data_IF_284688624570
#
_entry.id   IF_284688624570
#
_cell.length_a   1.000
_cell.length_b   1.000
_cell.length_c   1.000
_cell.angle_alpha   90.00
_cell.angle_beta   90.00
_cell.angle_gamma   90.00
#
_symmetry.space_group_name_H-M   'P 1'
#
loop_
_entity.id
_entity.type
_entity.pdbx_description
1 polymer ?
#
# COMPACT_ATOMS: atom_id res chain seq x y z
N UNK A 1 -11.91 -3.82 -11.03
CA UNK A 1 -10.93 -4.63 -11.15
C UNK A 1 -11.33 -6.00 -11.21
N UNK A 2 -12.68 -6.59 -10.33
CA UNK A 2 -12.21 -8.25 -10.91
C UNK A 2 -13.05 -9.19 -12.36
N UNK A 3 -12.84 -7.79 -13.51
CA UNK A 3 -13.37 -8.55 -15.05
C UNK A 3 -12.48 -8.92 -15.66
N UNK A 4 -11.03 -8.99 -14.68
CA UNK A 4 -10.04 -9.46 -15.78
C UNK A 4 -8.81 -10.17 -15.16
N UNK A 5 -9.39 -11.16 -14.07
CA UNK A 5 -9.76 -12.13 -13.33
C UNK A 5 -10.68 -13.01 -13.41
N UNK A 6 -11.31 -14.29 -14.05
CA UNK A 6 -10.51 -15.21 -14.04
C UNK A 6 -11.40 -16.13 -15.25
N UNK A 7 -10.95 -16.66 -16.33
CA UNK A 7 -11.46 -17.65 -17.04
C UNK A 7 -11.09 -18.80 -17.33
N UNK A 8 -8.98 -18.75 -17.01
CA UNK A 8 -8.25 -19.72 -17.00
C UNK A 8 -7.44 -19.84 -15.63
N UNK A 9 -7.37 -20.75 -14.82
CA UNK A 9 -6.57 -21.01 -14.10
C UNK A 9 -5.30 -20.56 -14.16
N UNK A 10 -4.01 -20.75 -15.36
CA UNK A 10 -3.29 -20.28 -16.23
C UNK A 10 -2.99 -19.37 -15.96
N UNK A 11 -3.82 -18.16 -16.72
CA UNK A 11 -2.99 -17.24 -17.76
C UNK A 11 -3.66 -16.07 -17.23
N UNK A 12 -3.24 -14.68 -17.48
CA UNK A 12 -3.93 -13.35 -17.62
C UNK A 12 -4.68 -13.21 -18.89
N UNK A 13 -6.02 -12.77 -18.59
CA UNK A 13 -6.84 -12.58 -19.65
C UNK A 13 -6.41 -11.07 -20.27
N UNK A 14 -7.44 -10.87 -21.66
CA UNK A 14 -7.95 -9.96 -22.48
C UNK A 14 -6.07 -9.60 -23.17
N UNK A 15 -5.98 -8.50 -24.27
CA UNK A 15 -4.93 -8.39 -25.02
C UNK A 15 -3.98 -7.89 -24.45
N UNK A 16 -3.57 -6.99 -23.55
CA UNK A 16 -2.56 -7.11 -22.72
C UNK A 16 -2.13 -8.06 -21.94
N UNK A 17 -3.06 -8.67 -21.17
CA UNK A 17 -2.51 -10.08 -20.09
C UNK A 17 -1.92 -11.19 -21.25
N UNK A 18 -2.33 -11.07 -22.09
CA UNK A 18 -1.85 -12.61 -22.99
C UNK A 18 -0.30 -11.83 -23.62
N UNK A 19 -0.23 -10.89 -23.80
CA UNK A 19 1.41 -10.59 -23.85
C UNK A 19 2.42 -10.65 -23.07
N UNK A 20 1.86 -10.86 -21.55
CA UNK A 20 2.98 -10.67 -20.42
C UNK A 20 4.18 -12.10 -20.77
N UNK A 21 3.80 -12.98 -21.04
CA UNK A 21 4.40 -14.21 -20.63
C UNK A 21 5.90 -14.30 -22.27
N UNK A 22 5.42 -13.35 -22.79
CA UNK A 22 6.60 -13.06 -23.90
C UNK A 22 7.20 -11.56 -24.08
N UNK A 23 6.63 -10.37 -23.25
CA UNK A 23 7.34 -9.09 -23.53
C UNK A 23 8.43 -8.65 -23.19
N UNK A 24 9.51 -9.93 -22.57
CA UNK A 24 10.75 -9.82 -22.51
C UNK A 24 11.73 -10.13 -23.89
N UNK A 25 11.30 -10.43 -24.78
CA UNK A 25 12.05 -10.83 -25.64
C UNK A 25 11.66 -9.54 -27.01
N UNK A 26 10.30 -8.56 -26.54
CA UNK A 26 10.08 -7.54 -27.57
C UNK A 26 11.22 -6.14 -27.44
N UNK A 27 11.44 -5.42 -28.86
CA UNK A 27 12.40 -4.57 -28.32
C UNK A 27 12.29 -3.82 -27.95
N UNK A 28 13.00 -2.74 -27.54
CA UNK A 28 12.65 -1.35 -26.66
C UNK A 28 12.61 -0.14 -28.20
N UNK A 29 11.46 -0.04 -28.45
CA UNK A 29 11.33 0.97 -29.34
C UNK A 29 10.87 2.64 -29.16
N UNK A 30 10.65 3.54 -29.80
CA UNK A 30 10.64 4.69 -29.22
C UNK A 30 9.03 4.96 -29.27
N UNK A 31 9.25 5.39 -27.30
CA UNK A 31 7.57 5.53 -27.20
C UNK A 31 7.63 7.04 -26.06
N UNK A 32 6.48 7.08 -25.78
CA UNK A 32 6.48 8.25 -25.10
C UNK A 32 6.36 8.36 -23.58
N UNK A 33 7.55 9.34 -23.38
CA UNK A 33 7.27 9.41 -21.83
C UNK A 33 6.50 10.47 -21.23
N UNK A 34 6.15 9.65 -19.63
CA UNK A 34 5.42 10.29 -18.75
C UNK A 34 5.94 10.51 -17.59
N UNK A 35 4.61 11.71 -17.13
CA UNK A 35 5.62 12.27 -15.87
C UNK A 35 5.91 11.35 -14.84
N UNK A 36 6.83 11.64 -13.94
CA UNK A 36 6.74 10.51 -13.07
C UNK A 36 8.04 10.72 -12.00
N UNK A 37 7.86 11.54 -11.31
CA UNK A 37 8.96 12.46 -10.18
C UNK A 37 9.54 11.22 -9.08
N UNK A 38 10.06 10.06 -9.38
CA UNK A 38 10.07 9.34 -7.95
C UNK A 38 11.12 10.19 -7.46
N UNK A 39 11.22 9.88 -5.97
CA UNK A 39 12.37 10.21 -4.91
C UNK A 39 13.36 9.59 -4.93
N UNK A 40 15.04 10.34 -4.64
CA UNK A 40 15.69 9.01 -4.82
C UNK A 40 15.54 7.85 -3.31
N UNK A 41 16.01 6.94 -3.61
CA UNK A 41 15.72 5.85 -3.10
C UNK A 41 17.26 4.59 -3.01
N UNK A 42 17.52 4.08 -1.59
CA UNK A 42 18.48 3.61 -1.74
C UNK A 42 18.11 2.30 -2.29
N UNK A 43 19.09 1.75 -3.13
CA UNK A 43 18.33 0.35 -3.84
C UNK A 43 19.74 -0.73 -3.10
N UNK A 44 20.57 -0.32 -2.20
CA UNK A 44 21.04 -1.20 -1.50
C UNK A 44 19.96 -1.97 -0.41
N UNK A 45 19.49 -3.41 -0.12
CA UNK A 45 18.93 -4.44 0.22
C UNK A 45 17.69 -4.43 -0.90
N UNK A 46 17.14 -3.62 -1.57
CA UNK A 46 16.64 -4.22 -2.43
C UNK A 46 16.02 -5.15 -3.25
N UNK A 47 14.49 -5.73 -3.36
CA UNK A 47 14.65 -6.56 -3.98
C UNK A 47 14.80 -6.69 -6.06
N UNK A 48 15.06 -7.47 -6.26
CA UNK A 48 15.40 -7.62 -7.96
C UNK A 48 14.04 -6.99 -8.58
N UNK A 49 13.29 -7.18 -8.35
CA UNK A 49 11.87 -6.77 -8.75
C UNK A 49 11.63 -5.18 -8.47
N UNK A 50 11.87 -4.94 -7.42
CA UNK A 50 11.96 -3.55 -7.14
C UNK A 50 12.49 -2.82 -7.65
N UNK A 51 13.68 -2.85 -7.93
CA UNK A 51 14.86 -2.44 -8.04
C UNK A 51 14.51 -2.18 -9.79
N UNK A 52 14.16 -2.99 -10.59
CA UNK A 52 13.39 -3.89 -11.52
C UNK A 52 12.45 -1.83 -11.99
N UNK A 53 11.41 -2.02 -10.97
CA UNK A 53 10.25 -1.02 -10.82
C UNK A 53 11.03 0.35 -10.98
N UNK A 54 12.17 0.48 -9.93
CA UNK A 54 12.45 2.02 -9.69
C UNK A 54 13.21 2.45 -11.02
N UNK A 55 13.78 1.45 -11.72
CA UNK A 55 14.72 2.10 -12.77
C UNK A 55 13.84 2.16 -14.28
N UNK A 56 12.96 0.89 -14.37
CA UNK A 56 12.28 1.25 -15.19
C UNK A 56 11.11 2.46 -15.61
N UNK A 57 10.38 3.00 -14.20
CA UNK A 57 9.70 4.12 -13.77
C UNK A 57 11.01 5.64 -14.35
N UNK A 58 12.13 5.38 -13.93
CA UNK A 58 12.85 6.30 -14.00
C UNK A 58 12.94 6.26 -15.68
N UNK A 59 13.03 5.43 -16.49
CA UNK A 59 13.42 5.47 -17.91
C UNK A 59 12.65 6.25 -18.80
N UNK A 60 11.70 5.06 -18.36
CA UNK A 60 10.04 5.93 -18.90
C UNK A 60 10.21 7.54 -18.85
N UNK A 61 10.39 8.29 -17.01
CA UNK A 61 10.09 9.27 -17.26
C UNK A 61 10.90 10.41 -17.84
N UNK A 62 12.44 9.76 -18.17
CA UNK A 62 13.44 10.71 -18.84
C UNK A 62 12.96 10.24 -20.69
N UNK A 63 12.04 9.17 -20.93
CA UNK A 63 11.71 8.83 -22.29
C UNK A 63 13.21 7.83 -22.91
N UNK A 64 14.53 7.60 -22.25
CA UNK A 64 15.37 6.46 -22.40
C UNK A 64 15.29 5.51 -21.68
N UNK A 65 15.71 3.96 -22.23
CA UNK A 65 16.00 2.78 -21.38
C UNK A 65 17.09 2.34 -21.47
N UNK A 66 17.80 2.59 -20.79
CA UNK A 66 19.19 2.28 -20.65
C UNK A 66 19.52 0.43 -21.30
N UNK A 67 20.66 -0.06 -22.09
CA UNK A 67 21.05 -1.12 -22.74
C UNK A 67 20.67 -2.25 -22.27
N UNK A 68 21.43 -1.75 -20.87
CA UNK A 68 21.39 -3.20 -19.92
C UNK A 68 19.88 -3.03 -18.62
N UNK A 69 19.08 -2.19 -18.79
CA UNK A 69 17.86 -2.28 -18.58
C UNK A 69 16.96 -2.79 -19.31
N UNK A 70 16.87 -2.91 -20.75
CA UNK A 70 16.11 -3.46 -21.94
C UNK A 70 16.08 -4.96 -21.99
N UNK A 71 17.43 -5.38 -22.03
CA UNK A 71 17.65 -6.91 -21.61
C UNK A 71 17.38 -7.75 -20.34
N UNK A 72 17.09 -6.75 -19.36
CA UNK A 72 16.86 -7.61 -18.15
C UNK A 72 15.32 -8.21 -18.06
N UNK A 73 15.09 -8.95 -17.60
CA UNK A 73 13.89 -10.01 -17.13
C UNK A 73 13.52 -9.27 -16.11
N UNK A 74 12.19 -8.98 -16.11
CA UNK A 74 11.29 -8.32 -15.75
C UNK A 74 10.55 -9.39 -14.27
N UNK A 75 10.93 -10.63 -14.22
CA UNK A 75 10.62 -11.00 -13.01
C UNK A 75 9.98 -12.69 -13.86
N UNK A 76 9.76 -13.76 -12.87
CA UNK A 76 9.27 -14.71 -13.19
C UNK A 76 7.68 -14.85 -12.96
N UNK A 77 7.12 -14.68 -13.83
CA UNK A 77 5.42 -14.59 -13.71
C UNK A 77 5.00 -15.79 -12.37
N UNK A 78 4.80 -14.57 -11.46
CA UNK A 78 3.60 -15.84 -10.53
C UNK A 78 2.24 -14.86 -10.09
N UNK A 79 1.20 -15.19 -10.34
CA UNK A 79 0.03 -15.00 -9.89
C UNK A 79 -0.05 -13.69 -8.92
N UNK A 80 0.23 -14.69 -7.91
CA UNK A 80 0.41 -13.75 -6.49
C UNK A 80 1.31 -12.35 -6.30
N UNK A 81 2.20 -11.78 -7.15
CA UNK A 81 3.35 -11.10 -7.12
C UNK A 81 2.48 -9.90 -8.07
N UNK A 82 1.96 -9.00 -7.76
CA UNK A 82 1.65 -7.97 -8.08
C UNK A 82 2.67 -6.58 -8.45
N UNK A 83 3.48 -6.60 -8.20
CA UNK A 83 5.16 -6.06 -8.47
C UNK A 83 5.69 -6.57 -10.15
N UNK A 84 5.72 -7.88 -10.20
CA UNK A 84 5.86 -8.57 -11.37
C UNK A 84 4.96 -8.50 -12.37
N UNK A 85 3.70 -8.30 -12.58
CA UNK A 85 2.93 -7.71 -13.03
C UNK A 85 2.99 -6.19 -13.41
N UNK A 86 3.59 -5.56 -12.39
CA UNK A 86 3.88 -3.85 -12.60
C UNK A 86 4.88 -3.97 -14.12
N UNK A 87 6.11 -4.76 -13.73
CA UNK A 87 7.04 -4.64 -14.04
C UNK A 87 6.52 -5.28 -15.66
N UNK A 88 5.97 -6.09 -15.77
CA UNK A 88 5.59 -6.17 -16.82
C UNK A 88 4.91 -5.44 -18.01
N UNK A 89 3.98 -4.70 -17.10
CA UNK A 89 3.41 -3.71 -17.93
C UNK A 89 4.47 -2.28 -18.39
N UNK A 90 5.15 -1.91 -17.57
CA UNK A 90 5.94 -1.26 -18.04
C UNK A 90 6.71 -1.58 -19.07
N UNK A 91 7.44 -3.12 -19.05
CA UNK A 91 8.24 -3.25 -20.43
C UNK A 91 7.37 -3.36 -21.69
N UNK A 92 6.33 -4.08 -21.77
CA UNK A 92 5.14 -3.62 -22.68
C UNK A 92 4.95 -2.26 -22.94
N UNK A 93 5.10 -1.71 -22.14
CA UNK A 93 4.74 0.15 -22.97
C UNK A 93 5.78 0.37 -23.28
N UNK A 94 7.25 0.14 -23.05
CA UNK A 94 7.83 0.43 -23.72
C UNK A 94 8.82 -0.37 -25.49
N UNK A 95 7.96 -1.34 -25.31
CA UNK A 95 8.64 -2.26 -26.78
C UNK A 95 6.89 -1.67 -27.36
N UNK A 96 5.96 -0.91 -27.33
CA UNK A 96 5.03 -0.40 -28.23
C UNK A 96 5.01 0.81 -28.48
N UNK A 97 5.04 0.76 -29.91
CA UNK A 97 5.26 2.14 -30.48
C UNK A 97 4.08 3.05 -30.85
N UNK A 98 2.57 2.19 -30.81
CA UNK A 98 1.60 2.68 -30.85
C UNK A 98 0.58 1.97 -29.84
N UNK A 99 0.83 2.51 -28.25
CA UNK A 99 -0.01 1.29 -27.14
C UNK A 99 -1.16 1.71 -26.80
N UNK A 100 -2.05 0.82 -26.38
CA UNK A 100 -3.72 1.17 -26.40
C UNK A 100 -3.65 2.06 -25.52
N UNK A 101 -5.11 2.94 -25.66
CA UNK A 101 -5.47 3.44 -24.37
C UNK A 101 -5.20 3.27 -22.98
N UNK A 102 -5.49 1.69 -23.18
CA UNK A 102 -5.32 1.37 -21.49
C UNK A 102 -4.06 0.80 -21.08
N UNK A 103 -3.19 0.52 -22.30
CA UNK A 103 -1.55 0.30 -21.32
C UNK A 103 -1.48 1.80 -21.10
N UNK A 104 -1.31 2.58 -22.01
CA UNK A 104 -1.43 4.22 -21.37
C UNK A 104 -1.82 4.04 -20.04
N UNK A 105 -3.20 4.10 -20.07
CA UNK A 105 -3.87 4.45 -18.66
C UNK A 105 -3.22 3.67 -17.50
N UNK A 106 -2.80 2.51 -17.89
CA UNK A 106 -2.49 1.64 -16.33
C UNK A 106 -0.79 2.12 -16.50
N UNK A 107 -0.48 2.07 -17.32
CA UNK A 107 1.56 2.59 -17.22
C UNK A 107 1.38 4.06 -16.54
N UNK A 108 0.71 5.13 -16.64
CA UNK A 108 0.26 6.53 -16.16
C UNK A 108 0.21 6.28 -14.67
N UNK A 109 -0.36 5.41 -14.38
CA UNK A 109 -1.00 5.01 -12.74
C UNK A 109 0.14 4.58 -12.21
N UNK A 110 1.25 3.38 -12.99
CA UNK A 110 2.18 2.93 -12.34
C UNK A 110 2.80 4.11 -11.71
N UNK A 111 3.50 5.23 -12.77
CA UNK A 111 4.47 6.24 -12.64
C UNK A 111 3.49 7.39 -11.57
N UNK A 112 2.63 7.41 -11.66
CA UNK A 112 2.13 8.86 -11.18
C UNK A 112 1.50 8.16 -9.88
N UNK A 113 1.06 7.26 -9.56
CA UNK A 113 0.20 6.83 -8.07
C UNK A 113 1.19 5.70 -7.50
N UNK A 114 1.28 4.28 -8.46
CA UNK A 114 1.52 3.46 -7.72
C UNK A 114 3.04 3.17 -7.11
N UNK A 115 4.09 3.35 -7.99
CA UNK A 115 5.49 3.22 -7.81
C UNK A 115 6.01 4.74 -6.76
N UNK A 116 5.11 5.74 -6.83
CA UNK A 116 5.72 6.70 -5.83
C UNK A 116 4.82 6.37 -4.76
N UNK A 117 3.61 5.80 -4.17
CA UNK A 117 3.44 5.66 -3.20
C UNK A 117 3.93 4.00 -2.36
N UNK A 118 4.16 3.39 -3.09
CA UNK A 118 5.00 2.27 -3.04
C UNK A 118 6.63 2.83 -2.22
N UNK A 119 7.16 3.42 -3.41
CA UNK A 119 8.96 3.40 -2.34
C UNK A 119 8.18 4.86 -1.54
N UNK A 120 7.68 4.99 -1.37
CA UNK A 120 7.13 6.45 0.04
C UNK A 120 7.09 5.64 0.77
N UNK A 121 5.90 4.36 1.37
CA UNK A 121 5.89 3.34 2.10
C UNK A 121 7.14 2.63 2.61
N UNK A 122 7.94 2.62 1.42
CA UNK A 122 9.42 1.89 1.76
C UNK A 122 10.26 2.27 2.59
N UNK A 123 10.54 4.07 2.31
CA UNK A 123 11.45 5.25 2.72
C UNK A 123 10.75 5.11 4.18
N UNK A 124 9.32 5.78 4.47
CA UNK A 124 8.70 6.31 5.36
C UNK A 124 7.78 5.32 6.11
N UNK A 125 7.88 3.82 6.66
CA UNK A 125 7.95 2.37 6.70
C UNK A 125 6.80 2.92 8.04
N UNK A 126 7.33 3.90 8.85
CA UNK A 126 6.21 3.62 10.02
C UNK A 126 5.05 3.87 9.93
N UNK A 127 4.32 2.64 10.79
CA UNK A 127 2.97 2.58 11.31
C UNK A 127 2.42 3.85 11.57
N UNK A 128 3.18 5.40 11.83
CA UNK A 128 2.48 6.70 12.08
C UNK A 128 2.48 7.25 10.62
N UNK A 129 3.10 6.55 9.79
CA UNK A 129 3.15 7.41 8.64
C UNK A 129 1.98 6.44 7.42
N UNK A 130 1.15 5.47 8.28
CA UNK A 130 -0.12 4.45 7.14
C UNK A 130 -1.42 5.78 6.78
N UNK A 131 -1.98 6.32 7.56
CA UNK A 131 -2.93 7.28 7.24
C UNK A 131 -2.52 8.27 5.82
N UNK A 132 -1.74 8.68 5.97
CA UNK A 132 -0.71 9.61 4.83
C UNK A 132 -0.57 9.19 3.57
N UNK A 133 0.79 7.91 3.98
CA UNK A 133 0.26 7.06 2.52
C UNK A 133 -1.04 6.64 2.00
N UNK A 134 -2.24 6.14 2.35
CA UNK A 134 -3.73 5.85 1.70
C UNK A 134 -3.80 7.62 1.48
N UNK A 135 -3.89 8.80 2.22
CA UNK A 135 -4.38 10.01 1.30
C UNK A 135 -3.18 10.31 0.28
N UNK A 136 -1.91 9.76 0.48
CA UNK A 136 -1.36 10.27 -0.88
C UNK A 136 -1.77 9.77 -1.71
N UNK A 137 -2.48 7.95 -2.16
CA UNK A 137 -2.62 7.28 -2.89
C UNK A 137 -4.27 7.81 -3.12
N UNK A 138 -4.79 8.24 -2.74
CA UNK A 138 -6.15 8.50 -2.69
C UNK A 138 -5.69 10.18 -3.78
N UNK A 139 -5.26 11.43 -3.43
CA UNK A 139 -5.13 12.48 -3.72
C UNK A 139 -3.88 12.03 -5.33
N UNK A 140 -3.22 11.13 -5.46
CA UNK A 140 -2.57 10.85 -6.64
C UNK A 140 -3.49 10.37 -7.40
N UNK A 141 -4.68 9.50 -7.51
CA UNK A 141 -5.41 8.86 -8.38
C UNK A 141 -6.62 9.88 -8.20
N UNK A 142 -6.64 11.25 -7.98
CA UNK A 142 -7.44 11.75 -8.54
C UNK A 142 -8.07 12.53 -9.90
N UNK A 143 -6.83 12.76 -10.71
CA UNK A 143 -6.76 12.86 -12.14
C UNK A 143 -7.44 11.99 -12.96
N UNK A 144 -7.36 10.98 -12.58
CA UNK A 144 -8.38 9.76 -13.21
C UNK A 144 -9.59 9.81 -13.78
N UNK A 145 -9.79 9.78 -15.19
CA UNK A 145 -11.22 9.37 -15.37
C UNK A 145 -12.13 8.74 -14.91
N UNK A 146 -13.40 9.07 -14.43
CA UNK A 146 -14.75 8.82 -13.92
C UNK A 146 -14.30 7.07 -14.24
N UNK A 147 -14.58 6.46 -14.85
CA UNK A 147 -15.09 4.81 -15.27
C UNK A 147 -13.61 4.58 -14.63
N UNK A 148 -12.35 4.66 -14.62
CA UNK A 148 -11.31 4.19 -13.92
C UNK A 148 -11.36 4.45 -12.37
N UNK A 149 -11.73 5.30 -11.67
CA UNK A 149 -12.16 6.02 -10.22
C UNK A 149 -13.19 4.95 -9.77
N UNK A 150 -14.21 4.41 -10.56
CA UNK A 150 -15.51 3.35 -10.49
C UNK A 150 -14.74 2.20 -9.92
N UNK A 151 -13.63 1.98 -10.58
CA UNK A 151 -13.13 0.65 -10.43
C UNK A 151 -12.20 0.74 -9.49
N UNK A 152 -11.31 1.99 -9.04
CA UNK A 152 -10.14 1.67 -7.79
C UNK A 152 -10.73 2.28 -6.62
N UNK A 153 -11.71 2.82 -7.11
CA UNK A 153 -11.97 3.47 -5.26
C UNK A 153 -12.41 2.71 -4.48
N UNK A 154 -13.26 1.38 -4.96
CA UNK A 154 -14.01 0.49 -4.29
C UNK A 154 -12.80 -0.59 -3.96
N UNK A 155 -11.77 -0.49 -4.39
CA UNK A 155 -10.23 -1.43 -4.06
C UNK A 155 -9.85 -0.58 -2.81
N UNK A 156 -9.74 1.11 -3.03
CA UNK A 156 -9.54 1.58 -1.92
C UNK A 156 -9.60 1.94 -0.74
N UNK A 157 -10.99 1.23 -0.71
CA UNK A 157 -12.03 1.43 0.32
C UNK A 157 -12.08 0.13 1.03
N UNK A 158 -11.80 -0.64 0.34
CA UNK A 158 -11.55 -2.41 1.17
C UNK A 158 -10.26 -2.68 1.92
N UNK A 159 -9.12 -1.94 1.10
CA UNK A 159 -7.80 -1.77 2.09
C UNK A 159 -7.72 -0.63 3.00
N UNK A 160 -8.52 0.26 2.73
CA UNK A 160 -8.86 1.46 4.07
C UNK A 160 -8.69 0.97 5.94
N UNK A 161 -7.44 -0.17 6.02
CA UNK A 161 -7.39 -0.08 7.22
C UNK A 161 -6.61 0.79 7.83
N UNK A 162 -5.65 1.60 7.47
CA UNK A 162 -4.85 2.46 7.51
C UNK A 162 -5.69 4.19 8.16
N UNK A 163 -7.09 3.91 7.79
CA UNK A 163 -8.06 4.80 7.85
C UNK A 163 -8.89 4.87 9.39
N UNK A 164 -8.63 3.66 9.91
CA UNK A 164 -9.58 3.44 10.98
C UNK A 164 -8.90 4.60 12.12
N UNK A 165 -9.95 4.75 12.90
CA UNK A 165 -9.86 6.11 13.94
C UNK A 165 -8.63 6.06 14.46
N UNK A 166 -8.27 5.30 14.73
CA UNK A 166 -6.52 4.58 16.09
C UNK A 166 -5.72 4.68 15.12
N UNK A 167 -5.61 4.54 13.89
CA UNK A 167 -4.14 4.71 13.37
C UNK A 167 -4.15 5.89 12.87
N UNK A 168 -5.14 6.93 12.42
CA UNK A 168 -5.29 8.27 12.17
C UNK A 168 -4.74 9.12 13.61
N UNK A 169 -5.20 8.53 14.57
CA UNK A 169 -4.86 9.58 15.61
C UNK A 169 -2.77 9.47 16.31
N UNK A 170 -2.41 7.47 15.59
CA UNK A 170 -0.87 7.60 15.30
C UNK A 170 -0.37 8.65 14.52
N UNK A 171 -1.10 8.73 13.14
CA UNK A 171 -0.70 9.84 12.66
C UNK A 171 -0.67 11.16 12.64
N UNK A 172 -1.78 11.60 13.62
CA UNK A 172 -1.87 12.88 14.15
C UNK A 172 -0.65 13.35 15.38
N UNK A 173 -0.46 12.30 16.03
CA UNK A 173 0.45 12.46 16.96
C UNK A 173 1.59 12.80 16.82
N UNK A 174 1.99 12.20 15.02
CA UNK A 174 3.36 12.48 15.01
C UNK A 174 3.78 13.66 13.62
N UNK A 175 1.96 14.53 13.83
CA UNK A 175 2.27 15.45 12.57
C UNK A 175 2.97 16.56 12.79
N UNK A 176 3.75 17.24 11.92
CA UNK A 176 4.42 18.48 12.14
C UNK A 176 3.88 19.50 12.68
N UNK A 177 2.39 19.64 12.31
CA UNK A 177 1.45 20.79 13.09
C UNK A 177 0.86 20.49 13.94
N UNK A 178 1.62 21.38 15.05
CA UNK A 178 0.95 21.60 16.95
C UNK A 178 -0.07 21.17 16.81
N UNK A 179 -1.28 21.92 16.40
CA UNK A 179 -2.66 21.73 16.85
C UNK A 179 -3.43 19.89 16.02
N UNK A 180 -2.63 19.44 15.75
CA UNK A 180 -3.13 18.37 15.22
C UNK A 180 -2.36 17.35 16.39
N UNK A 181 -1.24 17.24 16.71
CA UNK A 181 -1.09 16.77 17.51
C UNK A 181 -1.81 16.59 18.99
N UNK A 182 -1.74 18.00 19.17
CA UNK A 182 -2.82 18.56 20.46
C UNK A 182 -4.38 17.81 20.38
N UNK A 183 -4.68 17.69 18.98
CA UNK A 183 -6.14 17.17 18.22
C UNK A 183 -6.09 15.82 18.92
N UNK A 184 -5.31 15.43 18.68
CA UNK A 184 -4.60 13.77 18.84
C UNK A 184 -4.71 13.31 20.09
N UNK A 185 -3.77 13.86 21.34
CA UNK A 185 -4.12 13.94 22.76
C UNK A 185 -5.19 14.24 23.25
N UNK A 186 -6.04 15.43 22.92
CA UNK A 186 -7.18 15.55 23.48
C UNK A 186 -8.69 14.42 23.32
N UNK A 187 -8.18 13.56 21.43
CA UNK A 187 -9.06 12.88 21.58
C UNK A 187 -8.94 11.53 22.12
N UNK A 188 -7.94 10.96 22.58
CA UNK A 188 -7.29 9.89 23.13
C UNK A 188 -7.31 9.78 24.71
N UNK A 189 -7.21 11.15 25.68
CA UNK A 189 -7.79 11.42 26.90
C UNK A 189 -9.11 11.15 26.86
N UNK A 190 -9.71 11.73 26.14
CA UNK A 190 -11.35 11.54 26.23
C UNK A 190 -11.93 10.18 25.86
N UNK A 191 -11.34 9.50 24.88
CA UNK A 191 -11.68 8.00 24.74
C UNK A 191 -11.13 7.28 25.87
N UNK A 192 -10.43 7.50 26.64
CA UNK A 192 -10.37 6.74 28.18
C UNK A 192 -11.42 7.67 29.32
N UNK A 193 -11.60 8.25 29.30
CA UNK A 193 -12.48 8.82 30.13
C UNK A 193 -13.66 8.51 29.73
N UNK A 194 -14.21 8.18 28.74
CA UNK A 194 -15.84 7.89 28.29
C UNK A 194 -15.44 6.12 28.31
N UNK A 195 -14.35 5.63 29.09
CA UNK A 195 -14.52 3.98 29.46
C UNK A 195 -14.80 3.15 28.38
N UNK A 196 -13.98 3.41 27.23
CA UNK A 196 -13.66 2.69 25.60
C UNK A 196 -12.70 1.98 25.53
N UNK A 197 -12.06 1.05 26.85
CA UNK A 197 -11.79 0.53 27.20
C UNK A 197 -12.09 -0.60 27.69
N UNK A 198 -13.32 -0.96 26.55
CA UNK A 198 -14.17 -1.96 26.18
C UNK A 198 -13.47 -3.21 26.67
N UNK A 199 -14.01 -4.24 27.44
CA UNK A 199 -13.24 -5.42 28.06
C UNK A 199 -13.89 -6.32 26.84
N UNK A 200 -14.31 -5.78 25.32
CA UNK A 200 -14.72 -6.93 24.01
C UNK A 200 -13.71 -6.81 22.66
N UNK A 201 -13.55 -7.66 22.23
CA UNK A 201 -12.38 -7.68 21.28
C UNK A 201 -12.41 -6.55 20.41
N UNK A 202 -11.45 -5.53 20.60
CA UNK A 202 -11.77 -4.64 18.89
C UNK A 202 -12.02 -4.98 17.59
N UNK A 203 -13.17 -4.61 17.12
CA UNK A 203 -13.83 -4.94 15.76
C UNK A 203 -13.14 -4.05 15.04
N UNK A 204 -12.44 -4.24 13.90
CA UNK A 204 -11.67 -3.23 13.55
C UNK A 204 -12.07 -3.21 11.76
N UNK A 205 -13.59 -2.71 11.97
CA UNK A 205 -14.22 -2.60 10.84
C UNK A 205 -13.60 -0.92 9.88
N UNK A 206 -13.65 -1.37 8.88
CA UNK A 206 -13.28 -0.51 7.93
C UNK A 206 -14.07 0.88 7.40
N UNK A 207 -13.48 2.32 7.53
CA UNK A 207 -14.07 3.08 7.56
C UNK A 207 -14.96 3.79 6.51
N UNK A 208 -15.83 4.53 6.21
CA UNK A 208 -16.78 4.57 4.56
C UNK A 208 -15.28 6.26 4.87
N UNK A 209 -14.49 5.79 3.53
CA UNK A 209 -13.63 7.13 3.37
C UNK A 209 -14.17 8.19 3.20
N UNK A 210 -14.12 9.75 2.75
CA UNK A 210 -14.06 10.71 2.44
C UNK A 210 -12.68 10.85 0.98
N UNK A 211 -13.36 10.68 -0.10
CA UNK A 211 -12.42 10.85 -1.20
C UNK A 211 -11.73 12.48 -1.73
N UNK A 212 -13.08 13.03 -1.47
CA UNK A 212 -12.85 14.45 -1.92
C UNK A 212 -11.93 15.23 -0.56
N UNK A 213 -11.54 15.01 0.69
CA UNK A 213 -10.47 15.68 1.27
C UNK A 213 -9.68 16.43 0.67
N UNK A 214 -9.42 17.25 1.80
CA UNK A 214 -7.56 17.69 1.69
C UNK A 214 -6.92 17.66 2.55
N UNK A 215 -7.29 16.71 3.46
CA UNK A 215 -6.42 16.16 4.54
C UNK A 215 -6.80 15.25 4.88
N UNK A 216 -5.32 14.50 5.16
CA UNK A 216 -5.70 12.70 5.92
C UNK A 216 -6.53 12.92 7.06
N UNK A 217 -6.71 13.38 7.70
CA UNK A 217 -7.37 13.63 9.32
C UNK A 217 -8.79 13.87 8.80
N UNK A 218 -9.64 14.14 7.52
CA UNK A 218 -10.71 14.30 7.62
C UNK A 218 -11.15 12.94 6.29
N UNK A 219 -10.05 12.04 6.11
CA UNK A 219 -10.88 10.65 5.49
C UNK A 219 -11.89 10.24 6.10
N UNK A 220 -12.30 10.51 7.51
CA UNK A 220 -13.07 9.67 7.91
C UNK A 220 -14.37 10.72 8.49
N UNK A 221 -15.27 10.17 8.87
CA UNK A 221 -16.25 11.27 9.41
C UNK A 221 -16.65 11.32 10.91
N UNK A 222 -15.33 11.44 11.68
CA UNK A 222 -15.26 11.36 13.32
C UNK A 222 -16.92 11.41 14.26
N UNK A 223 -17.77 12.02 13.48
CA UNK A 223 -19.01 12.06 14.02
C UNK A 223 -19.79 10.70 13.92
N UNK A 224 -19.49 10.14 13.14
CA UNK A 224 -20.10 8.47 12.55
C UNK A 224 -19.18 7.48 13.08
N UNK A 225 -18.25 7.05 13.62
CA UNK A 225 -17.35 6.40 14.21
C UNK A 225 -16.63 6.44 15.67
N UNK A 226 -16.68 5.40 16.57
CA UNK A 226 -15.92 5.04 17.42
C UNK A 226 -14.71 5.20 17.66
N UNK A 227 -14.50 6.11 18.24
CA UNK A 227 -12.61 6.62 18.58
C UNK A 227 -12.65 5.05 19.37
N UNK A 228 -11.38 4.80 18.83
CA UNK A 228 -11.12 3.89 20.34
C UNK A 228 -9.13 4.26 20.32
N UNK A 229 -8.65 4.20 21.82
CA UNK A 229 -7.66 4.57 22.25
C UNK A 229 -6.70 3.19 21.37
N UNK A 230 -5.47 3.69 20.75
CA UNK A 230 -4.55 3.50 20.02
C UNK A 230 -3.36 2.35 20.91
N UNK A 231 -3.39 1.21 20.81
CA UNK A 231 -2.57 0.34 21.59
C UNK A 231 -1.34 0.81 21.33
N UNK A 232 -0.69 1.75 20.74
CA UNK A 232 0.66 1.98 21.51
C UNK A 232 1.06 3.02 22.49
N UNK A 233 -0.48 3.84 22.19
CA UNK A 233 -0.34 4.97 23.61
C UNK A 233 -0.83 4.26 25.32
N UNK A 234 -1.28 3.38 24.95
CA UNK A 234 -1.86 2.40 26.42
C UNK A 234 -0.82 2.49 27.66
N UNK A 235 0.33 2.84 27.11
CA UNK A 235 1.78 2.54 28.42
C UNK A 235 1.53 3.92 28.90
N UNK A 236 1.29 5.03 28.36
CA UNK A 236 1.44 6.25 28.30
C UNK A 236 0.31 6.97 29.67
N UNK A 237 1.13 7.13 30.63
CA UNK A 237 -0.59 7.68 31.83
C UNK A 237 -1.28 8.95 31.48
N UNK A 238 -2.50 9.23 32.29
CA UNK A 238 -3.71 10.58 31.98
C UNK A 238 -2.45 11.27 31.96
N UNK A 239 -2.08 11.40 33.28
CA UNK A 239 -1.01 12.66 33.56
C UNK A 239 -0.43 13.54 32.37
N UNK A 240 0.41 12.27 31.70
CA UNK A 240 1.29 12.40 30.82
C UNK A 240 0.83 13.20 30.20
N UNK A 241 -0.34 12.07 29.54
CA UNK A 241 -1.11 12.94 27.99
C UNK A 241 -1.78 14.48 28.89
N UNK A 242 -2.30 14.44 30.12
CA UNK A 242 -2.66 16.18 30.45
C UNK A 242 -1.66 17.35 30.17
N UNK A 243 -0.23 16.53 30.42
CA UNK A 243 1.18 17.53 30.81
C UNK A 243 1.55 17.86 29.06
N UNK A 244 1.32 16.81 28.49
CA UNK A 244 1.69 16.98 27.06
C UNK A 244 0.35 17.89 26.32
N UNK A 245 -0.65 17.91 26.76
CA UNK A 245 -2.13 18.84 26.10
C UNK A 245 -1.66 20.23 26.61
N UNK A 246 -1.14 20.90 27.97
CA UNK A 246 -0.52 21.85 28.63
C UNK A 246 0.39 22.69 27.75
N UNK A 247 1.59 21.48 27.43
CA UNK A 247 2.47 21.93 26.72
C UNK A 247 2.60 21.21 25.37
N UNK A 248 2.25 20.70 24.00
CA UNK A 248 2.40 20.32 22.93
C UNK A 248 4.08 20.02 22.62
N UNK A 249 4.22 18.68 22.83
CA UNK A 249 5.85 18.43 22.17
C UNK A 249 6.35 18.79 20.95
N UNK A 250 7.00 18.87 20.42
CA UNK A 250 7.59 19.02 19.07
C UNK A 250 7.10 18.09 18.33
N UNK A 251 8.15 16.76 18.72
CA UNK A 251 8.10 15.51 18.90
C UNK A 251 7.35 14.53 19.50
N UNK A 252 6.67 14.14 19.07
CA UNK A 252 5.85 12.50 20.02
C UNK A 252 6.56 11.13 20.01
N UNK A 253 7.26 10.63 20.77
CA UNK A 253 7.93 9.58 20.27
C UNK A 253 7.09 7.93 20.38
N UNK A 254 6.73 7.56 19.00
CA UNK A 254 5.59 6.15 19.41
C UNK A 254 6.70 5.25 18.72
N UNK A 255 6.56 4.27 19.52
CA UNK A 255 7.21 2.69 19.12
C UNK A 255 7.16 2.51 17.34
N UNK A 256 8.59 2.63 16.87
CA UNK A 256 8.57 2.40 15.52
C UNK A 256 7.80 0.89 14.86
N UNK A 257 6.74 0.74 14.59
CA UNK A 257 6.39 -0.34 14.09
C UNK A 257 6.32 0.02 12.52
N UNK A 258 6.83 -1.05 11.71
CA UNK A 258 6.73 -0.70 10.58
C UNK A 258 5.05 -0.59 9.71
N UNK A 259 4.38 -0.18 8.54
CA UNK A 259 3.29 0.10 8.34
C UNK A 259 3.22 -1.42 7.48
N UNK A 260 3.97 -1.79 7.08
CA UNK A 260 4.40 -2.86 5.74
C UNK A 260 5.44 -4.16 6.84
N UNK A 261 5.44 -4.88 6.36
CA UNK A 261 6.60 -5.78 6.55
C UNK A 261 6.34 -7.42 5.65
N UNK A 262 7.55 -7.38 4.86
CA UNK A 262 7.82 -8.84 4.26
C UNK A 262 7.13 -9.94 5.28
N UNK A 263 7.21 -9.96 6.41
CA UNK A 263 6.67 -11.01 7.11
C UNK A 263 5.22 -11.00 7.18
N UNK A 264 4.36 -9.64 7.18
CA UNK A 264 3.13 -9.93 6.75
C UNK A 264 2.70 -10.29 5.49
N UNK A 265 3.36 -10.30 4.42
CA UNK A 265 3.56 -10.19 3.01
C UNK A 265 3.57 -11.81 2.72
N UNK A 266 5.01 -12.45 3.65
CA UNK A 266 4.81 -13.95 3.65
C UNK A 266 4.19 -15.14 4.25
N UNK A 267 3.02 -14.22 5.46
CA UNK A 267 2.02 -14.42 5.89
C UNK A 267 1.09 -14.59 5.03
N UNK A 268 0.18 -13.42 4.45
CA UNK A 268 -0.91 -13.52 3.43
C UNK A 268 -0.92 -14.36 2.16
N UNK A 269 0.80 -14.62 1.57
CA UNK A 269 0.92 -15.91 0.58
C UNK A 269 1.12 -16.87 1.30
N UNK A 270 0.86 -17.47 2.49
CA UNK A 270 1.05 -18.59 3.50
C UNK A 270 -0.64 -19.07 3.59
N UNK A 271 -1.16 -17.94 3.70
CA UNK A 271 -2.86 -18.12 3.95
C UNK A 271 -3.81 -18.16 2.75
N UNK A 272 -3.06 -17.63 2.07
CA UNK A 272 -3.84 -17.47 0.78
C UNK A 272 -4.29 -18.85 0.20
N UNK A 273 -2.47 -19.67 0.26
CA UNK A 273 -2.55 -21.03 -0.25
C UNK A 273 -2.83 -22.65 0.44
N UNK A 274 -2.98 -22.00 1.55
CA UNK A 274 -3.53 -22.90 2.61
C UNK A 274 -5.03 -22.68 2.32
N UNK A 275 -5.64 -21.57 1.87
CA UNK A 275 -7.11 -21.43 1.58
C UNK A 275 -7.12 -22.29 0.30
N UNK A 276 -6.34 -21.70 -0.39
CA UNK A 276 -6.38 -22.83 -2.03
C UNK A 276 -6.36 -24.28 -1.49
N UNK A 277 -6.33 -24.93 -0.62
CA UNK A 277 -5.82 -26.22 -0.51
C UNK A 277 -6.58 -27.16 0.37
N UNK A 278 -7.23 -26.02 1.73
CA UNK A 278 -7.77 -26.76 2.78
C UNK A 278 -9.18 -25.92 3.39
N UNK A 279 -10.33 -26.38 3.63
CA UNK A 279 -11.27 -25.64 3.79
C UNK A 279 -11.61 -25.51 5.62
N UNK A 280 -12.30 -24.69 5.96
CA UNK A 280 -12.43 -24.58 7.54
C UNK A 280 -11.46 -24.01 8.23
N UNK A 281 -11.85 -23.58 9.28
CA UNK A 281 -10.67 -22.78 10.29
C UNK A 281 -9.47 -23.36 10.79
N UNK A 282 -10.42 -24.63 11.08
CA UNK A 282 -8.83 -25.28 12.17
C UNK A 282 -8.17 -26.07 11.34
N UNK A 283 -8.57 -27.08 9.76
CA UNK A 283 -7.80 -27.18 9.09
C UNK A 283 -7.04 -26.21 8.13
N UNK A 284 -7.09 -24.96 8.10
CA UNK A 284 -5.92 -23.68 7.67
C UNK A 284 -5.32 -23.17 8.38
N UNK A 285 -6.10 -23.24 9.81
CA UNK A 285 -5.09 -22.88 10.92
C UNK A 285 -3.79 -23.61 10.64
N UNK A 286 -4.27 -25.21 11.04
CA UNK A 286 -3.12 -26.33 11.18
C UNK A 286 -2.19 -26.46 9.99
N UNK A 287 -2.47 -26.24 8.75
CA UNK A 287 -1.64 -26.17 7.61
C UNK A 287 -0.94 -24.79 7.60
N UNK A 288 -1.13 -23.82 8.23
CA UNK A 288 -0.46 -22.98 8.43
C UNK A 288 0.48 -22.80 9.09
N UNK A 289 0.27 -23.43 10.28
CA UNK A 289 1.13 -23.17 11.75
C UNK A 289 1.73 -24.80 11.12
N UNK A 290 2.16 -25.96 10.41
CA UNK A 290 3.08 -26.22 10.30
C UNK A 290 3.96 -26.22 8.91
N UNK A 291 3.12 -25.37 8.13
CA UNK A 291 4.13 -24.42 7.30
C UNK A 291 5.23 -23.68 7.70
N UNK A 292 4.51 -22.90 8.77
CA UNK A 292 5.64 -21.97 9.70
C UNK A 292 6.86 -22.86 10.51
N UNK A 293 6.50 -24.07 11.05
CA UNK A 293 7.60 -24.62 11.93
C UNK A 293 8.42 -25.32 10.90
N UNK A 294 7.67 -25.83 9.40
CA UNK A 294 8.72 -26.43 8.52
C UNK A 294 9.66 -25.74 8.00
N UNK A 295 9.06 -24.52 7.76
CA UNK A 295 10.38 -23.17 7.24
C UNK A 295 11.09 -22.90 8.42
N UNK A 296 11.10 -23.12 9.53
CA UNK A 296 11.97 -22.63 10.61
C UNK A 296 12.82 -23.88 10.79
N UNK A 297 12.74 -25.30 10.49
CA UNK A 297 13.69 -26.28 10.43
C UNK A 297 15.02 -26.68 9.13
N UNK A 298 14.39 -25.84 8.04
CA UNK A 298 14.90 -25.69 6.76
C UNK A 298 16.20 -24.66 6.58
N UNK A 299 17.46 -24.66 6.73
CA UNK A 299 18.54 -24.09 6.98
C UNK A 299 18.16 -22.77 5.28
#
# INVERSE_FOLDING_TARGET
MRKWMVNDPKGFSGPIGKLFPTCQNLPVVNFEKIDGKLSEFDLNDTSTDQVYLYKMCSAIAKGDVPPNLSKRDPGKMAHARWLTTVNRILRLYVASEQPSNELITITEFILKVYALVWFDIEVRSSCTEGSRHLFSLIRRSRYLPAAVKDVIDPVIQRNAFFDHPENILLSMLTDDRKPMRELALRRILKCRVNGLYNRNIRQFKVTKLNFDTQDYTELINWQSVSVIEPPLTIKVSDDVLQKMIVRVPDNIEISKHPCHTQAVERCIRTVTEASGLVSGTESRVGLIRTRIASKKIIP
#
